data_IF_263298642845
#
_entry.id   IF_263298642845
#
_cell.length_a   1.000
_cell.length_b   1.000
_cell.length_c   1.000
_cell.angle_alpha   90.00
_cell.angle_beta   90.00
_cell.angle_gamma   90.00
#
_symmetry.space_group_name_H-M   'P 1'
#
loop_
_entity.id
_entity.type
_entity.pdbx_description
1 polymer ?
#
# COMPACT_ATOMS: atom_id res chain seq x y z
N UNK A 1 27.79 30.01 -30.24
CA UNK A 1 28.58 28.52 -30.05
C UNK A 1 27.99 28.92 -28.56
N UNK A 2 26.87 28.24 -28.13
CA UNK A 2 26.18 27.66 -27.04
C UNK A 2 26.38 26.14 -26.67
N UNK A 3 27.14 26.37 -25.23
CA UNK A 3 27.52 25.32 -24.39
C UNK A 3 26.36 24.68 -24.01
N UNK A 4 25.87 23.60 -23.98
CA UNK A 4 25.25 22.69 -23.56
C UNK A 4 25.74 21.88 -22.13
N UNK A 5 25.06 22.83 -21.18
CA UNK A 5 25.49 22.08 -19.92
C UNK A 5 24.51 20.91 -19.64
N UNK A 6 25.24 19.39 -19.38
CA UNK A 6 24.52 18.33 -18.85
C UNK A 6 24.79 18.34 -17.79
N UNK A 7 23.79 18.23 -17.04
CA UNK A 7 23.26 18.21 -15.79
C UNK A 7 23.87 16.70 -15.50
N UNK A 8 25.32 16.29 -14.64
CA UNK A 8 25.01 15.36 -14.11
C UNK A 8 24.80 15.43 -12.69
N UNK A 9 24.00 14.68 -12.19
CA UNK A 9 23.63 14.35 -11.21
C UNK A 9 24.60 13.42 -10.10
N UNK A 10 25.37 13.85 -10.01
CA UNK A 10 26.02 13.35 -9.09
C UNK A 10 25.03 12.67 -7.46
N UNK A 11 25.48 11.47 -7.88
CA UNK A 11 25.05 10.23 -6.78
C UNK A 11 26.19 11.08 -5.33
N UNK A 12 25.97 11.89 -4.17
CA UNK A 12 26.84 11.96 -3.42
C UNK A 12 26.62 10.77 -2.49
N UNK A 13 27.50 9.68 -2.83
CA UNK A 13 28.30 8.44 -1.66
C UNK A 13 28.67 9.28 -0.58
N UNK A 14 27.77 9.34 0.61
CA UNK A 14 28.05 9.79 1.87
C UNK A 14 28.58 9.24 2.68
N UNK A 15 30.50 9.13 2.59
CA UNK A 15 31.31 8.99 3.12
C UNK A 15 31.26 9.21 4.82
N UNK A 16 31.00 7.71 5.29
CA UNK A 16 30.97 7.59 6.80
C UNK A 16 31.84 8.47 7.51
N UNK A 17 31.36 9.33 8.47
CA UNK A 17 32.77 9.89 9.75
C UNK A 17 33.36 9.08 10.42
N UNK A 18 34.45 8.90 11.16
CA UNK A 18 35.22 8.37 11.35
C UNK A 18 34.37 7.96 12.93
N UNK A 19 33.74 6.51 13.05
CA UNK A 19 32.64 6.16 14.16
C UNK A 19 31.32 6.07 13.79
N UNK A 20 30.69 6.89 12.67
CA UNK A 20 29.62 6.46 11.68
C UNK A 20 28.91 5.08 11.92
N UNK A 21 27.51 4.79 12.03
CA UNK A 21 27.43 3.56 11.78
C UNK A 21 26.34 4.23 11.42
N UNK A 22 26.27 3.43 9.88
CA UNK A 22 25.56 3.68 9.00
C UNK A 22 24.68 2.59 8.21
N UNK A 23 23.42 2.33 8.46
CA UNK A 23 22.90 1.25 7.34
C UNK A 23 22.01 1.54 6.19
N UNK A 24 21.96 0.86 5.33
CA UNK A 24 21.49 1.25 4.09
C UNK A 24 19.97 0.77 4.21
N UNK A 25 19.11 1.85 3.67
CA UNK A 25 17.48 1.58 3.45
C UNK A 25 17.14 1.86 2.42
N UNK A 26 15.90 0.33 1.62
CA UNK A 26 15.55 1.00 0.78
C UNK A 26 13.78 0.69 1.10
N UNK A 27 13.03 1.79 0.73
CA UNK A 27 11.71 1.80 0.51
C UNK A 27 10.99 2.88 -0.66
N UNK A 28 9.28 3.20 -0.49
CA UNK A 28 9.02 3.96 -1.94
C UNK A 28 8.34 5.32 -1.08
N UNK A 29 7.63 5.02 -0.28
CA UNK A 29 6.49 6.12 0.01
C UNK A 29 7.36 7.60 0.96
N UNK A 30 7.55 8.83 0.00
CA UNK A 30 8.25 9.65 1.12
C UNK A 30 7.26 10.32 2.27
N UNK A 31 6.29 10.22 2.22
CA UNK A 31 5.08 10.09 3.10
C UNK A 31 4.49 9.34 4.14
N UNK A 32 5.15 8.52 3.54
CA UNK A 32 4.46 6.72 4.82
C UNK A 32 5.66 6.57 4.91
N UNK A 33 6.42 5.42 4.44
CA UNK A 33 7.41 4.80 5.10
C UNK A 33 8.89 5.04 5.21
N UNK A 34 9.13 6.04 4.38
CA UNK A 34 10.55 7.27 4.83
C UNK A 34 10.53 7.79 5.35
N UNK A 35 9.25 8.50 5.47
CA UNK A 35 8.83 9.20 6.79
C UNK A 35 8.77 8.41 8.29
N UNK A 36 8.14 7.36 8.18
CA UNK A 36 8.68 6.17 9.63
C UNK A 36 9.81 6.11 10.00
N UNK A 37 11.07 5.88 8.93
CA UNK A 37 12.23 5.21 9.04
C UNK A 37 13.28 6.87 9.63
N UNK A 38 12.41 7.91 9.29
CA UNK A 38 13.17 9.03 9.76
C UNK A 38 12.83 9.46 11.20
N UNK A 39 11.97 8.72 11.32
CA UNK A 39 11.68 9.19 13.17
C UNK A 39 11.80 8.07 13.51
N UNK A 40 11.84 7.04 13.02
CA UNK A 40 13.20 5.74 13.45
C UNK A 40 13.99 5.71 14.00
N UNK A 41 14.93 6.41 12.82
CA UNK A 41 16.31 7.17 13.40
C UNK A 41 16.42 7.84 14.29
N UNK A 42 15.69 9.13 14.43
CA UNK A 42 15.26 10.07 15.07
C UNK A 42 15.43 9.44 16.82
N UNK A 43 14.85 8.57 16.69
CA UNK A 43 14.19 7.75 18.19
C UNK A 43 15.31 7.15 18.62
N UNK A 44 16.59 6.30 17.95
CA UNK A 44 17.11 5.22 18.01
C UNK A 44 18.54 6.07 18.17
N UNK A 45 18.80 7.49 17.79
CA UNK A 45 19.98 8.64 17.87
C UNK A 45 20.07 8.63 19.24
N UNK A 46 18.64 8.56 20.02
CA UNK A 46 18.88 9.28 21.29
C UNK A 46 19.78 8.32 22.20
N UNK A 47 19.98 7.21 21.89
CA UNK A 47 20.79 6.32 22.84
C UNK A 47 22.19 5.51 21.66
N UNK A 48 22.23 6.27 20.17
CA UNK A 48 23.13 5.84 19.42
C UNK A 48 23.26 7.22 18.64
N UNK A 49 24.08 8.40 19.16
CA UNK A 49 24.02 9.46 18.39
C UNK A 49 25.25 9.35 17.67
N UNK A 50 25.78 8.43 17.07
CA UNK A 50 26.60 8.12 15.92
C UNK A 50 25.83 7.39 14.90
N UNK A 51 24.52 7.14 14.87
CA UNK A 51 24.06 6.52 14.48
C UNK A 51 23.11 6.85 13.08
N UNK A 52 23.10 6.13 11.48
CA UNK A 52 22.47 6.87 10.76
C UNK A 52 21.49 5.96 9.75
N UNK A 53 20.31 6.55 8.96
CA UNK A 53 20.35 5.73 7.84
C UNK A 53 20.45 6.61 6.86
N UNK A 54 21.09 5.86 5.71
CA UNK A 54 21.03 6.09 4.51
C UNK A 54 19.60 5.89 3.61
N UNK A 55 19.13 6.52 3.48
CA UNK A 55 17.28 5.85 3.25
C UNK A 55 17.42 6.10 1.67
N UNK A 56 17.04 5.17 0.85
CA UNK A 56 16.80 5.45 -0.87
C UNK A 56 15.67 5.05 -0.85
N UNK A 57 14.80 6.20 -1.26
CA UNK A 57 13.55 6.08 -1.98
C UNK A 57 13.84 5.20 -3.30
N UNK A 58 12.92 4.52 -3.71
CA UNK A 58 12.97 3.62 -4.83
C UNK A 58 11.42 3.13 -4.89
N UNK A 59 11.00 2.51 -6.60
CA UNK A 59 10.23 2.17 -6.53
C UNK A 59 9.95 0.72 -6.03
N UNK A 60 8.82 0.67 -5.46
CA UNK A 60 8.49 -0.88 -5.04
C UNK A 60 9.24 -2.29 -5.80
N UNK A 61 8.92 -2.12 -7.71
CA UNK A 61 9.21 -3.04 -8.45
C UNK A 61 10.36 -3.10 -8.98
N UNK A 62 10.73 -1.52 -8.29
CA UNK A 62 12.53 -1.82 -8.64
C UNK A 62 13.29 -2.19 -7.76
N UNK A 63 12.99 -2.32 -6.27
CA UNK A 63 13.10 -2.64 -5.04
C UNK A 63 13.50 -4.75 -5.02
N UNK A 64 12.11 -4.89 -5.51
CA UNK A 64 11.81 -6.34 -6.09
C UNK A 64 12.77 -7.11 -7.02
N UNK A 65 12.58 -6.48 -8.09
CA UNK A 65 13.19 -6.49 -9.61
C UNK A 65 15.36 -7.05 -9.03
N UNK A 66 15.60 -5.56 -8.20
CA UNK A 66 17.26 -5.61 -7.95
C UNK A 66 17.63 -6.87 -6.43
N UNK A 67 16.42 -6.89 -5.76
CA UNK A 67 16.25 -8.56 -5.07
C UNK A 67 16.86 -10.02 -5.12
N UNK A 68 15.98 -9.92 -6.53
CA UNK A 68 16.19 -11.35 -7.43
C UNK A 68 16.83 -11.27 -8.31
N UNK A 69 17.13 -10.00 -8.86
CA UNK A 69 18.54 -10.04 -9.69
C UNK A 69 20.39 -9.91 -8.87
N UNK A 70 19.99 -9.97 -7.83
CA UNK A 70 21.56 -9.93 -7.25
C UNK A 70 21.74 -11.21 -6.34
N UNK A 71 20.15 -12.05 -5.73
CA UNK A 71 19.88 -13.64 -5.69
C UNK A 71 20.55 -14.31 -7.04
N UNK A 72 20.32 -14.11 -8.25
CA UNK A 72 20.43 -14.54 -9.03
C UNK A 72 21.72 -14.46 -9.95
N UNK A 73 22.33 -13.68 -9.23
CA UNK A 73 24.09 -12.94 -10.08
C UNK A 73 24.71 -13.95 -8.50
N UNK A 74 24.55 -14.07 -7.49
CA UNK A 74 25.09 -14.38 -6.34
C UNK A 74 25.71 -12.85 -6.04
N UNK A 75 25.50 -12.34 -5.84
CA UNK A 75 26.23 -10.43 -5.69
C UNK A 75 25.80 -10.03 -4.84
N UNK A 76 25.57 -9.67 -3.42
CA UNK A 76 24.74 -8.92 -2.49
C UNK A 76 25.61 -7.91 -2.02
N UNK A 77 26.69 -7.30 -2.57
CA UNK A 77 27.49 -6.06 -2.23
C UNK A 77 26.97 -4.79 -2.87
N UNK A 78 25.39 -4.98 -3.26
CA UNK A 78 24.60 -4.20 -4.31
C UNK A 78 23.09 -3.79 -3.08
N UNK A 79 22.71 -5.02 -2.28
CA UNK A 79 22.04 -4.73 -1.29
C UNK A 79 22.04 -4.06 -0.18
N UNK A 80 20.82 -3.44 0.27
CA UNK A 80 21.02 -2.54 1.30
C UNK A 80 20.64 -3.43 2.62
N UNK A 81 20.95 -3.08 3.57
CA UNK A 81 21.48 -3.61 4.91
C UNK A 81 19.59 -3.80 5.67
N UNK A 82 18.82 -3.27 5.11
CA UNK A 82 17.18 -3.22 5.43
C UNK A 82 16.25 -2.52 3.99
N UNK A 83 15.70 -3.31 3.64
CA UNK A 83 14.95 -2.95 2.54
C UNK A 83 13.10 -3.59 3.05
N UNK A 84 11.84 -2.40 2.66
CA UNK A 84 10.69 -2.64 2.92
C UNK A 84 10.18 -3.73 1.84
N UNK A 85 9.09 -4.39 2.15
CA UNK A 85 8.82 -5.62 1.33
C UNK A 85 7.06 -6.05 1.77
N UNK A 86 6.57 -6.08 0.20
CA UNK A 86 4.93 -6.26 0.51
C UNK A 86 4.51 -7.58 0.84
N UNK A 87 3.48 -8.06 2.00
CA UNK A 87 3.05 -8.99 2.51
C UNK A 87 2.89 -10.27 1.40
N UNK A 88 1.91 -10.06 0.12
CA UNK A 88 2.15 -10.93 -0.54
C UNK A 88 3.07 -11.27 -1.51
N UNK A 89 4.79 -10.58 -1.70
CA UNK A 89 5.35 -11.35 -2.25
C UNK A 89 6.79 -11.52 -1.34
N UNK A 90 5.89 -11.76 0.04
CA UNK A 90 7.17 -12.20 1.15
C UNK A 90 7.35 -13.28 1.16
N UNK A 91 6.34 -14.85 1.31
CA UNK A 91 6.98 -16.20 1.30
C UNK A 91 7.09 -16.23 -0.02
N UNK A 92 7.11 -16.16 -1.19
CA UNK A 92 7.68 -16.34 -2.38
C UNK A 92 8.81 -15.83 -2.21
N UNK A 93 8.91 -15.25 -1.57
CA UNK A 93 10.47 -14.71 -2.18
C UNK A 93 11.65 -15.34 -1.08
N UNK A 94 11.09 -14.99 0.52
CA UNK A 94 11.75 -16.28 0.94
C UNK A 94 11.89 -17.55 0.90
N UNK A 95 10.86 -18.29 -0.19
CA UNK A 95 11.17 -19.53 -0.21
C UNK A 95 12.23 -19.55 -1.82
N UNK A 96 11.81 -18.79 -2.41
CA UNK A 96 12.89 -18.72 -3.85
C UNK A 96 14.48 -18.09 -3.36
N UNK A 97 14.65 -17.22 -2.51
CA UNK A 97 16.06 -16.70 -2.45
C UNK A 97 16.15 -16.61 -0.73
N UNK A 98 16.03 -17.55 -0.16
CA UNK A 98 16.65 -17.40 1.30
C UNK A 98 18.28 -16.68 1.53
N UNK A 99 18.60 -16.66 0.72
CA UNK A 99 20.21 -16.33 0.95
C UNK A 99 20.16 -14.46 1.03
N UNK A 100 18.99 -13.50 0.79
CA UNK A 100 19.15 -12.36 0.76
C UNK A 100 18.43 -12.13 1.95
N UNK A 101 17.58 -13.24 2.83
CA UNK A 101 17.23 -12.79 4.19
C UNK A 101 17.39 -12.83 5.17
N UNK A 102 17.86 -12.38 6.61
CA UNK A 102 18.22 -12.65 7.73
C UNK A 102 16.97 -13.56 8.44
N UNK A 103 17.54 -14.57 9.41
CA UNK A 103 16.27 -15.20 9.66
C UNK A 103 16.49 -14.48 11.18
N UNK A 104 15.36 -14.03 11.69
CA UNK A 104 15.33 -13.48 13.20
C UNK A 104 14.85 -13.39 14.46
N UNK A 105 14.17 -15.02 14.39
CA UNK A 105 13.80 -16.01 15.26
C UNK A 105 14.36 -15.72 16.66
N UNK A 106 15.71 -15.73 16.89
CA UNK A 106 16.58 -15.64 17.89
C UNK A 106 17.05 -14.19 18.10
N UNK A 107 16.73 -13.25 17.19
CA UNK A 107 17.26 -12.16 17.08
C UNK A 107 16.53 -11.02 18.39
N UNK A 108 16.47 -11.32 19.55
CA UNK A 108 16.06 -10.64 21.07
C UNK A 108 14.69 -9.79 20.71
N UNK A 109 14.15 -9.94 19.74
CA UNK A 109 12.98 -8.97 19.22
C UNK A 109 11.65 -9.79 19.62
N UNK A 110 10.89 -9.03 20.74
CA UNK A 110 9.80 -9.78 20.97
C UNK A 110 8.30 -10.14 19.47
N UNK A 111 8.20 -10.12 19.18
CA UNK A 111 7.46 -11.21 18.27
C UNK A 111 6.03 -11.17 18.43
N UNK A 112 6.18 -11.23 19.54
CA UNK A 112 4.34 -10.81 20.43
C UNK A 112 3.59 -9.91 20.59
N UNK A 113 4.11 -8.69 20.25
CA UNK A 113 3.96 -7.37 20.02
C UNK A 113 3.29 -6.90 19.15
N UNK A 114 3.37 -7.66 17.95
CA UNK A 114 2.74 -7.73 16.58
C UNK A 114 1.34 -8.84 16.48
N UNK A 115 0.71 -8.18 15.55
CA UNK A 115 -0.59 -8.99 15.17
C UNK A 115 -0.39 -9.89 14.42
N UNK A 116 -1.15 -10.70 15.28
CA UNK A 116 -0.96 -12.77 14.31
C UNK A 116 -0.97 -12.71 13.10
N UNK A 117 -1.71 -11.61 12.36
CA UNK A 117 -1.73 -11.86 11.12
C UNK A 117 -0.79 -11.37 10.12
N UNK A 118 -0.42 -9.88 10.57
CA UNK A 118 1.06 -9.66 9.89
C UNK A 118 2.27 -10.80 10.40
N UNK A 119 2.64 -11.17 11.04
CA UNK A 119 3.10 -12.02 12.03
C UNK A 119 3.36 -13.14 10.72
N UNK A 120 2.13 -13.78 10.81
CA UNK A 120 1.77 -14.88 9.79
C UNK A 120 2.48 -14.16 8.15
N UNK A 121 2.48 -13.21 7.89
CA UNK A 121 3.10 -12.65 6.87
C UNK A 121 4.45 -12.52 6.55
N UNK A 122 5.42 -12.88 7.67
CA UNK A 122 6.48 -12.49 7.66
C UNK A 122 7.00 -14.11 8.55
N UNK A 123 6.06 -14.75 8.65
CA UNK A 123 6.87 -15.87 9.30
C UNK A 123 7.16 -17.10 7.93
N UNK A 124 7.98 -17.88 7.80
CA UNK A 124 8.15 -18.85 6.40
C UNK A 124 8.53 -20.00 7.62
N UNK A 125 8.05 -21.27 7.14
CA UNK A 125 8.24 -22.47 7.86
C UNK A 125 8.69 -22.39 9.56
N UNK A 126 7.54 -21.13 10.06
CA UNK A 126 7.68 -21.05 11.39
C UNK A 126 9.27 -20.55 12.15
N UNK A 127 9.75 -19.73 11.21
CA UNK A 127 10.76 -18.64 11.25
C UNK A 127 9.98 -17.47 10.93
N UNK A 128 10.94 -16.64 11.98
CA UNK A 128 10.99 -15.14 11.29
C UNK A 128 11.86 -14.52 10.92
N UNK A 129 11.58 -14.23 9.32
CA UNK A 129 12.65 -13.38 8.05
C UNK A 129 12.17 -12.05 8.06
N UNK A 130 11.17 -11.11 8.45
CA UNK A 130 10.77 -9.83 8.77
C UNK A 130 10.42 -9.49 9.64
N UNK A 131 10.13 -7.79 9.96
CA UNK A 131 9.52 -7.42 10.85
C UNK A 131 8.19 -6.85 10.41
N UNK A 132 7.14 -7.25 10.88
CA UNK A 132 5.60 -6.32 10.73
C UNK A 132 6.24 -5.12 10.89
N UNK A 133 5.78 -4.00 9.38
CA UNK A 133 6.38 -2.58 9.41
C UNK A 133 4.83 -2.04 9.86
N UNK A 134 3.83 -2.00 9.45
CA UNK A 134 2.29 -1.53 9.55
C UNK A 134 1.00 -2.54 9.37
N UNK A 135 -0.19 -2.18 9.78
CA UNK A 135 -1.34 -3.23 9.86
C UNK A 135 -2.49 -2.34 9.36
N UNK A 136 -2.44 -2.62 8.14
CA UNK A 136 -3.16 -1.39 7.07
C UNK A 136 -4.74 -2.25 7.03
N UNK A 137 -5.26 -1.22 7.66
CA UNK A 137 -7.01 -1.33 7.51
C UNK A 137 -7.77 -0.58 6.19
N UNK A 138 -8.21 -1.27 5.95
CA UNK A 138 -8.94 -0.82 4.32
C UNK A 138 -10.12 0.63 4.81
N UNK A 139 -9.89 1.78 4.50
CA UNK A 139 -10.49 2.11 4.40
C UNK A 139 -11.34 3.09 3.39
N UNK A 140 -12.44 3.64 3.05
CA UNK A 140 -12.74 4.16 1.78
C UNK A 140 -12.36 6.22 2.61
N UNK A 141 -12.00 6.59 2.03
CA UNK A 141 -11.69 8.33 2.30
C UNK A 141 -12.42 8.58 0.52
N UNK A 142 -13.08 9.48 1.45
CA UNK A 142 -14.08 10.45 0.48
C UNK A 142 -14.01 12.24 0.97
N UNK A 143 -14.30 12.70 -0.21
CA UNK A 143 -14.33 13.75 -0.43
C UNK A 143 -15.87 14.63 -0.09
N UNK A 144 -15.69 15.35 1.37
CA UNK A 144 -17.09 15.58 2.12
C UNK A 144 -17.87 16.42 1.26
N UNK A 145 -17.05 17.26 0.68
CA UNK A 145 -17.77 18.87 0.01
C UNK A 145 -18.73 18.30 -0.99
N UNK A 146 -17.81 17.33 -2.00
CA UNK A 146 -18.79 16.75 -3.19
C UNK A 146 -19.53 15.68 -2.79
N UNK A 147 -20.04 14.74 -1.91
CA UNK A 147 -20.52 14.25 -1.37
C UNK A 147 -21.91 15.31 -1.05
N UNK A 148 -21.49 16.55 -0.17
CA UNK A 148 -22.65 17.39 -0.20
C UNK A 148 -23.25 17.85 -1.43
N UNK A 149 -22.46 18.43 -2.31
CA UNK A 149 -22.75 18.66 -3.87
C UNK A 149 -23.68 18.15 -4.35
N UNK A 150 -23.46 16.48 -4.20
CA UNK A 150 -24.41 16.00 -4.59
C UNK A 150 -25.89 15.53 -3.84
N UNK A 151 -26.08 16.43 -2.90
CA UNK A 151 -27.20 15.97 -1.77
C UNK A 151 -27.17 15.21 -1.37
N UNK A 152 -25.95 14.39 -0.96
CA UNK A 152 -26.13 13.03 -0.20
C UNK A 152 -24.99 13.41 1.31
N UNK A 153 -25.16 12.96 2.30
CA UNK A 153 -24.20 12.92 3.34
C UNK A 153 -23.01 12.27 3.58
N UNK A 154 -22.24 12.10 4.42
CA UNK A 154 -20.94 11.35 4.22
C UNK A 154 -21.18 9.56 4.91
N UNK A 155 -22.63 9.81 5.82
CA UNK A 155 -23.39 8.95 6.75
C UNK A 155 -24.37 8.00 5.53
N UNK A 156 -24.76 8.17 4.48
CA UNK A 156 -24.90 7.06 3.39
C UNK A 156 -24.06 6.57 3.16
N UNK A 157 -23.05 6.48 2.64
CA UNK A 157 -21.52 5.62 2.58
C UNK A 157 -21.64 4.40 3.62
N UNK A 158 -21.95 4.73 4.54
CA UNK A 158 -21.56 3.91 5.44
C UNK A 158 -22.23 2.73 5.35
N UNK A 159 -21.25 1.04 5.90
CA UNK A 159 -22.65 -0.15 5.87
C UNK A 159 -23.16 -0.29 4.83
N UNK A 160 -22.74 0.03 3.64
CA UNK A 160 -23.43 0.04 2.12
C UNK A 160 -22.62 -0.97 1.71
N UNK A 161 -23.41 -2.06 1.02
CA UNK A 161 -23.59 -3.28 -0.21
C UNK A 161 -22.52 -2.34 -1.49
N UNK A 162 -21.86 -3.01 -2.54
CA UNK A 162 -21.34 -2.20 -3.58
C UNK A 162 -22.39 -1.74 -4.40
N UNK A 163 -23.43 -2.88 -4.50
CA UNK A 163 -24.86 -2.31 -5.10
C UNK A 163 -25.57 -0.91 -4.47
N UNK A 164 -25.68 -0.50 -3.44
CA UNK A 164 -25.65 0.46 -2.82
C UNK A 164 -24.96 1.64 -3.06
N UNK A 165 -24.25 1.42 -2.68
CA UNK A 165 -22.65 2.49 -3.06
C UNK A 165 -22.68 3.05 -4.59
N UNK A 166 -23.06 2.05 -5.88
CA UNK A 166 -22.35 2.50 -7.00
C UNK A 166 -24.05 3.47 -7.04
N UNK A 167 -25.27 3.11 -6.83
CA UNK A 167 -26.10 3.75 -7.04
C UNK A 167 -26.33 5.55 -6.44
N UNK A 168 -25.28 5.32 -5.11
CA UNK A 168 -24.92 6.93 -4.58
C UNK A 168 -23.97 7.30 -5.46
N UNK A 169 -22.64 6.68 -5.49
CA UNK A 169 -21.43 6.78 -6.14
C UNK A 169 -22.17 7.75 -7.78
N UNK A 170 -22.90 6.93 -8.25
CA UNK A 170 -23.45 7.71 -9.44
C UNK A 170 -23.83 9.10 -9.38
N UNK A 171 -24.84 9.62 -8.45
CA UNK A 171 -25.02 10.97 -7.90
C UNK A 171 -23.59 11.90 -7.51
N UNK A 172 -22.69 11.57 -7.19
CA UNK A 172 -21.63 12.27 -7.04
C UNK A 172 -20.65 12.60 -8.60
N UNK A 173 -20.67 11.69 -8.88
CA UNK A 173 -20.12 11.69 -10.53
C UNK A 173 -20.90 12.70 -11.35
N UNK A 174 -22.11 12.17 -11.27
CA UNK A 174 -23.25 13.51 -11.88
C UNK A 174 -22.87 15.29 -11.71
N UNK A 175 -22.89 15.37 -10.23
CA UNK A 175 -22.77 16.17 -9.54
C UNK A 175 -21.12 17.26 -10.15
N UNK A 176 -20.70 16.22 -9.72
CA UNK A 176 -19.06 16.80 -9.54
C UNK A 176 -18.37 16.64 -11.22
N UNK A 177 -18.58 15.61 -11.83
CA UNK A 177 -18.02 15.73 -13.37
C UNK A 177 -16.66 14.87 -13.38
N UNK A 178 -16.20 14.24 -12.38
CA UNK A 178 -15.18 13.04 -11.59
C UNK A 178 -15.17 12.05 -11.69
N UNK A 179 -14.74 11.00 -11.51
CA UNK A 179 -14.92 9.65 -10.87
C UNK A 179 -15.11 9.85 -9.38
N UNK A 180 -16.06 8.57 -9.18
CA UNK A 180 -16.19 8.77 -7.13
C UNK A 180 -15.08 7.75 -6.64
N UNK A 181 -14.61 6.99 -7.21
CA UNK A 181 -12.96 6.66 -7.05
C UNK A 181 -11.76 6.23 -7.81
N UNK A 182 -10.57 7.13 -7.27
CA UNK A 182 -9.75 6.61 -7.73
C UNK A 182 -8.99 5.24 -7.40
N UNK A 183 -7.90 4.43 -7.93
CA UNK A 183 -7.38 3.22 -8.19
C UNK A 183 -5.77 3.04 -8.45
N UNK A 184 -4.71 2.51 -8.17
CA UNK A 184 -3.53 2.11 -8.44
C UNK A 184 -3.52 0.88 -9.21
N UNK A 185 -4.74 0.20 -9.36
CA UNK A 185 -4.32 -1.38 -10.14
C UNK A 185 -5.99 -1.84 -9.61
N UNK A 186 -6.42 -2.94 -10.36
CA UNK A 186 -7.55 -3.64 -9.95
C UNK A 186 -7.45 -4.56 -8.92
N UNK A 187 -6.14 -5.72 -9.09
CA UNK A 187 -5.41 -6.14 -8.33
C UNK A 187 -6.36 -6.19 -6.80
N UNK A 188 -5.67 -4.97 -6.45
CA UNK A 188 -5.69 -4.56 -4.51
C UNK A 188 -7.27 -4.55 -4.23
N UNK A 189 -8.03 -3.77 -5.20
CA UNK A 189 -9.48 -3.85 -4.64
C UNK A 189 -10.28 -5.07 -4.55
N UNK A 190 -9.97 -6.01 -5.64
CA UNK A 190 -10.21 -7.33 -5.88
C UNK A 190 -9.99 -8.01 -4.82
N UNK A 191 -8.39 -8.09 -4.37
CA UNK A 191 -8.37 -8.69 -3.05
C UNK A 191 -8.92 -7.91 -1.64
N UNK A 192 -9.59 -6.95 -1.86
CA UNK A 192 -9.61 -6.54 -0.60
C UNK A 192 -11.53 -6.46 -0.42
N UNK A 193 -11.77 -6.95 -1.49
CA UNK A 193 -13.14 -7.70 -1.63
C UNK A 193 -13.22 -9.09 -1.40
N UNK A 194 -12.27 -9.80 -1.76
CA UNK A 194 -12.34 -11.26 -1.34
C UNK A 194 -12.30 -11.15 0.45
N UNK A 195 -10.84 -10.19 0.93
CA UNK A 195 -10.95 -10.46 2.44
C UNK A 195 -12.02 -9.93 2.80
N UNK A 196 -12.63 -8.89 1.98
CA UNK A 196 -13.78 -8.93 3.25
C UNK A 196 -14.99 -9.58 2.71
N UNK A 197 -14.80 -10.90 2.05
CA UNK A 197 -15.79 -11.87 1.91
C UNK A 197 -15.55 -13.28 2.86
N UNK A 198 -14.03 -12.98 3.52
CA UNK A 198 -13.37 -13.83 3.37
C UNK A 198 -13.22 -14.94 3.26
N UNK A 199 -12.73 -14.36 1.75
CA UNK A 199 -12.59 -15.32 0.63
C UNK A 199 -11.31 -15.28 -0.15
N UNK A 200 -10.45 -16.06 -0.30
CA UNK A 200 -9.31 -16.29 -0.76
C UNK A 200 -9.09 -16.76 -2.34
N UNK A 201 -7.90 -16.57 -3.52
CA UNK A 201 -8.16 -16.98 -4.61
C UNK A 201 -7.25 -18.43 -4.20
N UNK A 202 -6.31 -18.99 -3.29
CA UNK A 202 -5.54 -19.59 -2.35
C UNK A 202 -6.36 -20.60 -1.22
N UNK A 203 -6.97 -21.58 -1.66
CA UNK A 203 -7.37 -22.54 -0.32
C UNK A 203 -6.90 -23.88 -0.19
N UNK A 204 -6.27 -24.16 1.00
CA UNK A 204 -5.29 -25.50 1.29
C UNK A 204 -4.16 -25.58 0.23
N UNK A 205 -3.64 -24.55 0.18
CA UNK A 205 -2.23 -24.68 -0.39
C UNK A 205 -2.72 -24.72 -2.20
N UNK A 206 -3.78 -24.62 -2.55
CA UNK A 206 -4.37 -24.87 -4.40
C UNK A 206 -5.09 -23.19 -4.91
N UNK A 207 -4.49 -23.40 -6.16
CA UNK A 207 -4.99 -22.39 -6.40
C UNK A 207 -6.64 -22.39 -7.01
N UNK A 208 -7.83 -21.50 -6.08
CA UNK A 208 -8.89 -21.89 -6.45
C UNK A 208 -9.72 -20.16 -7.37
N UNK A 209 -9.50 -20.40 -8.44
CA UNK A 209 -9.86 -18.88 -9.32
C UNK A 209 -11.85 -19.35 -10.21
N UNK A 210 -12.14 -21.07 -10.28
CA UNK A 210 -12.87 -20.79 -11.33
C UNK A 210 -13.82 -21.05 -10.39
N UNK A 211 -14.13 -21.83 -9.22
CA UNK A 211 -15.30 -22.22 -8.60
C UNK A 211 -15.44 -20.86 -6.97
N UNK A 212 -14.84 -19.99 -7.44
CA UNK A 212 -14.54 -18.83 -6.25
C UNK A 212 -15.90 -17.93 -6.48
N UNK A 213 -17.14 -18.09 -6.03
CA UNK A 213 -18.05 -16.84 -6.19
C UNK A 213 -17.78 -15.50 -6.06
N UNK A 214 -17.26 -15.46 -4.65
CA UNK A 214 -16.78 -13.86 -4.09
C UNK A 214 -15.79 -13.55 -5.01
N UNK A 215 -14.76 -14.16 -5.95
CA UNK A 215 -13.94 -13.35 -7.10
C UNK A 215 -14.42 -12.98 -7.83
N UNK A 216 -15.53 -14.35 -8.30
CA UNK A 216 -16.55 -13.77 -9.20
C UNK A 216 -17.46 -12.23 -10.01
N UNK A 217 -17.62 -12.26 -8.47
CA UNK A 217 -18.37 -11.64 -7.70
C UNK A 217 -17.16 -10.07 -7.67
N UNK A 218 -16.37 -9.94 -7.34
CA UNK A 218 -14.93 -9.23 -7.25
C UNK A 218 -14.53 -8.32 -8.26
N UNK A 219 -15.11 -9.44 -9.25
CA UNK A 219 -14.27 -9.20 -10.68
C UNK A 219 -15.73 -8.28 -11.47
N UNK A 220 -17.09 -8.86 -11.34
CA UNK A 220 -17.97 -8.13 -11.98
C UNK A 220 -18.28 -6.76 -11.02
N UNK A 221 -17.70 -6.44 -10.16
CA UNK A 221 -18.06 -5.01 -9.40
C UNK A 221 -16.87 -4.56 -10.04
N UNK A 222 -15.44 -4.95 -10.02
CA UNK A 222 -14.88 -3.93 -10.37
C UNK A 222 -15.04 -3.46 -12.02
N UNK A 223 -15.28 -4.19 -12.90
CA UNK A 223 -15.52 -4.36 -13.89
C UNK A 223 -16.64 -3.14 -14.31
N UNK A 224 -17.95 -3.12 -13.40
CA UNK A 224 -19.07 -2.34 -13.16
C UNK A 224 -18.25 -1.27 -13.39
N UNK A 225 -17.73 -0.42 -12.05
CA UNK A 225 -16.89 0.37 -11.66
C UNK A 225 -16.62 1.33 -12.69
N UNK A 226 -15.45 0.38 -13.50
CA UNK A 226 -14.75 0.89 -14.49
C UNK A 226 -15.57 1.46 -15.69
N UNK A 227 -16.78 0.43 -16.03
CA UNK A 227 -17.31 0.68 -17.29
C UNK A 227 -18.61 1.71 -17.11
N UNK A 228 -18.86 2.16 -16.11
CA UNK A 228 -19.86 2.84 -16.02
C UNK A 228 -18.97 4.40 -15.57
N UNK A 229 -18.08 4.39 -15.38
CA UNK A 229 -17.16 5.54 -15.59
C UNK A 229 -17.07 6.00 -13.66
N UNK A 230 -17.37 4.88 -12.84
CA UNK A 230 -17.39 5.60 -11.26
C UNK A 230 -15.96 5.16 -10.63
N UNK A 231 -15.20 4.83 -11.20
CA UNK A 231 -13.93 4.78 -11.14
C UNK A 231 -13.15 4.27 -12.34
N UNK A 232 -11.14 5.39 -11.66
CA UNK A 232 -10.93 5.34 -12.54
C UNK A 232 -9.41 5.03 -12.23
N UNK A 233 -8.92 3.89 -13.45
CA UNK A 233 -7.73 3.62 -12.78
C UNK A 233 -5.97 3.98 -13.09
N UNK A 234 -5.57 4.40 -12.27
CA UNK A 234 -3.64 4.50 -12.88
C UNK A 234 -2.74 3.34 -12.57
N UNK A 235 -1.72 3.40 -13.69
CA UNK A 235 -1.05 2.54 -13.66
C UNK A 235 0.32 3.16 -13.14
N UNK A 236 0.22 4.31 -12.92
CA UNK A 236 1.75 5.17 -12.37
C UNK A 236 1.02 5.85 -11.33
N UNK A 237 1.79 5.98 -9.90
CA UNK A 237 1.81 5.82 -8.75
C UNK A 237 1.65 7.58 -8.69
N UNK A 238 2.74 8.18 -9.13
CA UNK A 238 2.34 10.08 -9.06
C UNK A 238 1.04 10.60 -9.93
N UNK A 239 0.38 9.86 -10.62
CA UNK A 239 -0.92 9.93 -11.30
C UNK A 239 -1.89 9.66 -10.22
N UNK A 240 -1.64 8.15 -9.70
CA UNK A 240 -2.64 7.63 -8.73
C UNK A 240 -2.93 9.01 -7.56
N UNK A 241 -2.15 9.25 -6.92
CA UNK A 241 -1.71 10.05 -5.79
C UNK A 241 -2.16 11.45 -6.13
N UNK A 242 -1.68 11.98 -7.27
CA UNK A 242 -2.09 13.46 -7.54
C UNK A 242 -3.56 13.57 -7.82
N UNK A 243 -4.43 12.56 -8.48
CA UNK A 243 -5.77 12.57 -8.87
C UNK A 243 -7.02 12.74 -7.63
N UNK A 244 -6.24 12.50 -6.75
CA UNK A 244 -7.11 13.18 -5.26
C UNK A 244 -6.47 14.07 -4.78
N UNK A 245 -5.33 14.40 -4.90
CA UNK A 245 -4.78 15.68 -4.53
C UNK A 245 -5.29 16.76 -5.07
N UNK A 246 -5.38 16.53 -6.63
CA UNK A 246 -5.97 17.86 -7.57
C UNK A 246 -7.64 17.37 -7.45
N UNK A 247 -8.13 16.75 -6.86
CA UNK A 247 -9.68 16.57 -7.12
C UNK A 247 -10.49 16.14 -8.35
N UNK A 248 -9.53 14.92 -8.98
CA UNK A 248 -9.99 14.50 -10.21
C UNK A 248 -10.69 13.43 -9.96
N UNK A 249 -10.33 12.99 -8.74
CA UNK A 249 -11.63 11.88 -7.85
C UNK A 249 -12.46 12.38 -6.65
N UNK A 250 -13.47 11.77 -6.60
CA UNK A 250 -14.37 12.21 -5.28
C UNK A 250 -13.64 11.12 -3.96
N UNK A 251 -12.95 9.86 -4.61
CA UNK A 251 -12.86 9.31 -2.94
C UNK A 251 -11.60 8.28 -3.76
N UNK A 252 -11.30 7.16 -2.46
CA UNK A 252 -10.59 6.54 -2.90
C UNK A 252 -10.64 5.37 -1.58
N UNK A 253 -10.74 3.99 -2.25
CA UNK A 253 -10.73 2.62 -0.96
C UNK A 253 -9.26 2.52 -1.54
N UNK A 254 -8.25 2.12 -0.04
CA UNK A 254 -7.40 1.53 0.20
C UNK A 254 -6.79 1.61 1.73
N UNK A 255 -5.28 1.31 1.83
CA UNK A 255 -5.20 0.95 3.33
C UNK A 255 -4.91 1.96 3.89
N UNK A 256 -5.65 2.07 5.39
CA UNK A 256 -5.22 3.57 5.70
C UNK A 256 -3.57 4.39 5.76
N UNK A 257 -3.06 3.74 5.01
CA UNK A 257 -1.75 4.14 4.92
C UNK A 257 -1.83 5.42 3.75
N UNK A 258 -2.75 5.33 2.74
CA UNK A 258 -3.15 6.57 1.95
C UNK A 258 -3.17 8.18 2.70
N UNK A 259 -3.79 7.79 3.77
CA UNK A 259 -4.29 9.12 4.58
C UNK A 259 -3.13 10.11 4.71
N UNK A 260 -1.33 9.57 4.33
CA UNK A 260 -0.48 10.89 4.30
C UNK A 260 -0.29 11.29 3.20
N UNK A 261 -1.22 10.37 1.99
CA UNK A 261 -0.89 11.18 0.62
C UNK A 261 -1.90 11.97 0.30
N UNK A 262 -3.28 11.47 0.88
CA UNK A 262 -4.41 12.29 1.03
C UNK A 262 -3.95 14.26 1.91
N UNK A 263 -3.41 13.96 2.83
CA UNK A 263 -3.29 15.15 4.24
C UNK A 263 -1.83 16.08 3.57
N UNK A 264 -1.08 15.72 2.16
CA UNK A 264 -0.43 16.01 1.76
C UNK A 264 -0.48 17.32 0.75
N UNK A 265 -2.07 17.62 0.19
CA UNK A 265 -2.99 18.38 -0.16
C UNK A 265 -3.77 19.97 0.89
N UNK A 266 -3.30 19.88 1.72
CA UNK A 266 -3.32 21.16 2.27
C UNK A 266 -4.67 21.76 2.22
N UNK A 267 -4.60 22.70 0.93
CA UNK A 267 -6.00 23.30 0.64
C UNK A 267 -7.45 22.57 0.37
N UNK A 268 -7.11 21.00 0.61
CA UNK A 268 -8.67 19.78 1.16
C UNK A 268 -8.38 20.07 2.43
N UNK A 269 -7.80 20.50 3.27
CA UNK A 269 -8.05 20.07 5.07
C UNK A 269 -9.45 20.44 5.79
N UNK A 270 -9.89 19.17 5.52
CA UNK A 270 -11.18 19.34 6.37
C UNK A 270 -11.67 18.86 5.41
N UNK A 271 -11.89 18.49 4.23
CA UNK A 271 -12.85 17.94 2.93
C UNK A 271 -13.11 16.76 2.89
N UNK A 272 -11.76 15.95 3.65
CA UNK A 272 -12.09 14.42 4.03
C UNK A 272 -12.57 13.58 4.91
N UNK A 273 -13.94 12.81 4.87
CA UNK A 273 -14.23 11.82 5.34
C UNK A 273 -13.80 10.61 5.26
N UNK A 274 -13.53 9.64 6.56
CA UNK A 274 -13.29 8.18 5.97
C UNK A 274 -14.62 7.42 6.83
N UNK A 275 -14.60 6.65 6.03
CA UNK A 275 -15.85 5.53 6.44
C UNK A 275 -15.38 3.94 5.60
N UNK A 276 -15.90 3.03 6.36
CA UNK A 276 -15.88 1.75 5.67
C UNK A 276 -16.20 1.53 4.04
N UNK A 277 -15.77 0.39 3.67
CA UNK A 277 -15.55 0.07 2.38
C UNK A 277 -16.77 -0.76 2.17
N UNK A 278 -17.29 -1.09 1.06
CA UNK A 278 -18.79 -1.50 0.44
C UNK A 278 -18.53 -3.05 0.90
N UNK A 279 -19.90 -3.86 1.10
CA UNK A 279 -19.60 -5.16 1.84
C UNK A 279 -19.89 -5.95 -0.42
N UNK A 280 -19.28 -7.21 -0.86
CA UNK A 280 -20.10 -7.62 -1.74
C UNK A 280 -21.57 -8.10 -1.42
N UNK A 281 -22.02 -8.02 -2.26
CA UNK A 281 -23.88 -8.05 -2.51
C UNK A 281 -23.50 -9.81 -2.61
N UNK A 282 -24.81 -10.19 -2.18
CA UNK A 282 -24.94 -11.68 -2.68
C UNK A 282 -24.07 -12.82 -1.99
N UNK A 283 -22.87 -12.14 -1.37
CA UNK A 283 -21.81 -13.30 -0.82
C UNK A 283 -22.37 -13.06 0.80
N UNK A 284 -22.36 -14.84 1.20
CA UNK A 284 -22.99 -15.06 2.57
C UNK A 284 -21.20 -14.41 3.53
N UNK A 285 -21.79 -13.67 4.73
CA UNK A 285 -20.64 -13.48 5.42
C UNK A 285 -19.58 -12.21 5.25
N UNK A 286 -20.01 -12.00 3.91
CA UNK A 286 -19.53 -10.63 3.67
C UNK A 286 -19.72 -9.43 4.53
N UNK A 287 -18.57 -8.68 4.69
CA UNK A 287 -18.13 -7.61 5.70
C UNK A 287 -17.86 -6.12 5.06
N UNK A 288 -17.86 -5.02 5.69
CA UNK A 288 -17.14 -3.91 5.48
C UNK A 288 -15.76 -3.67 5.62
N UNK A 289 -15.05 -4.84 5.63
CA UNK A 289 -13.99 -4.67 6.25
C UNK A 289 -12.98 -5.66 5.43
N UNK A 290 -11.43 -4.68 5.25
CA UNK A 290 -10.60 -5.86 4.98
C UNK A 290 -9.58 -5.23 5.32
N UNK A 291 -7.94 -5.74 5.02
CA UNK A 291 -6.78 -5.62 5.11
C UNK A 291 -6.24 -5.15 3.65
N UNK A 292 -5.44 -4.12 4.19
CA UNK A 292 -4.31 -3.83 2.76
C UNK A 292 -3.17 -2.75 3.40
N UNK A 293 -2.38 -3.59 3.28
CA UNK A 293 -1.18 -3.09 4.24
C UNK A 293 0.52 -3.94 4.15
#
# INVERSE_FOLDING_TARGET
EEKTETEQEATEEAEAAEGEEVLTVWCWDPNFNVYAMKQAEALYQKEHPNFKLDIQEKVYTDIEQSLITAAEAGNYDTLPDIFLMQDYSFHKDVANYPEIFTELTDSGIDFSQFSGGKLADSTVDGKHYGIPFDNGATIMAIRSDMVEKAGLTVEDFKDTTWSEFMELAKKVVDANGVPMLTSSGGSEIVIEMLQSAGASPMQDGEVKLVDNAALKKAIEVYKQLIDEGIMVDYTDWDQYIASMNKGEAAGVIQGCWIMSSIQAAEDQSGEWAIVNMPALDEIDGATNYANCG
#
